data_IF_733426792993
#
_entry.id   IF_733426792993
#
_cell.length_a   1.000
_cell.length_b   1.000
_cell.length_c   1.000
_cell.angle_alpha   90.00
_cell.angle_beta   90.00
_cell.angle_gamma   90.00
#
_symmetry.space_group_name_H-M   'P 1'
#
loop_
_entity.id
_entity.type
_entity.pdbx_description
1 polymer ?
#
# COMPACT_ATOMS: atom_id res chain seq x y z
N UNK A 1 19.22 49.61 11.23
CA UNK A 1 19.02 49.05 12.43
C UNK A 1 17.78 48.17 12.72
N UNK A 2 18.00 46.76 13.29
CA UNK A 2 18.76 45.72 12.94
C UNK A 2 18.28 44.65 12.40
N UNK A 3 19.60 43.43 11.63
CA UNK A 3 19.40 42.61 11.07
C UNK A 3 18.33 41.66 11.86
N UNK A 4 17.51 40.96 10.86
CA UNK A 4 17.30 39.55 11.29
C UNK A 4 18.25 38.91 10.85
N UNK A 5 18.91 37.98 11.53
CA UNK A 5 19.82 37.30 11.14
C UNK A 5 18.75 36.05 10.04
N UNK A 6 19.40 35.92 8.49
CA UNK A 6 19.20 34.59 8.18
C UNK A 6 20.53 33.44 8.69
N UNK A 7 19.33 33.09 9.25
CA UNK A 7 20.12 31.79 9.58
C UNK A 7 20.10 31.00 8.41
N UNK A 8 20.51 30.89 7.20
CA UNK A 8 21.40 30.29 6.16
C UNK A 8 21.83 29.24 7.08
N UNK A 9 21.57 28.10 7.82
CA UNK A 9 22.19 27.08 7.91
C UNK A 9 21.90 26.17 6.57
N UNK A 10 23.18 25.96 5.93
CA UNK A 10 23.51 25.03 5.09
C UNK A 10 22.48 24.08 4.91
N UNK A 11 21.24 24.49 4.21
CA UNK A 11 20.43 23.21 3.33
C UNK A 11 20.93 21.89 3.07
N UNK A 12 21.39 20.92 4.19
CA UNK A 12 21.56 19.77 4.15
C UNK A 12 20.84 18.58 2.83
N UNK A 13 21.17 18.99 1.96
CA UNK A 13 20.07 18.62 0.86
C UNK A 13 19.15 16.82 1.49
N UNK A 14 18.42 16.72 2.19
CA UNK A 14 17.38 16.00 2.91
C UNK A 14 17.75 14.58 2.14
N UNK A 15 18.44 13.35 2.60
CA UNK A 15 18.98 12.28 1.73
C UNK A 15 17.77 11.43 1.74
N UNK A 16 16.50 11.45 2.09
CA UNK A 16 15.43 10.94 2.25
C UNK A 16 14.33 12.15 1.51
N UNK A 17 13.74 11.90 0.30
CA UNK A 17 12.54 12.52 -0.67
C UNK A 17 11.46 11.75 -0.43
N UNK A 18 10.54 12.22 0.80
CA UNK A 18 9.13 11.41 0.61
C UNK A 18 8.13 11.86 -0.68
N UNK A 19 7.51 10.94 -0.59
CA UNK A 19 6.62 10.97 -2.30
C UNK A 19 5.88 11.81 -2.10
N UNK A 20 5.88 12.47 -3.17
CA UNK A 20 4.44 14.36 -3.28
C UNK A 20 3.65 13.60 -4.19
N UNK A 21 2.76 14.39 -4.41
CA UNK A 21 1.36 14.06 -5.22
C UNK A 21 1.88 13.30 -6.40
N UNK A 22 2.49 13.99 -6.74
CA UNK A 22 3.01 13.52 -8.30
C UNK A 22 3.32 12.28 -8.41
N UNK A 23 4.03 11.46 -8.21
CA UNK A 23 4.15 10.00 -7.66
C UNK A 23 2.95 8.92 -7.88
N UNK A 24 1.68 9.73 -7.11
CA UNK A 24 0.65 9.12 -6.94
C UNK A 24 -0.41 9.70 -8.17
N UNK A 25 -0.07 10.67 -8.98
CA UNK A 25 -0.75 10.80 -10.04
C UNK A 25 -1.05 9.69 -11.55
N UNK A 26 0.21 8.78 -11.39
CA UNK A 26 -0.10 7.62 -12.24
C UNK A 26 -1.20 6.88 -11.81
N UNK A 27 -1.16 6.53 -10.47
CA UNK A 27 -2.41 6.08 -9.50
C UNK A 27 -3.51 6.73 -9.80
N UNK A 28 -3.75 7.70 -9.60
CA UNK A 28 -5.63 8.46 -9.50
C UNK A 28 -6.11 8.46 -10.76
N UNK A 29 -4.98 8.16 -12.28
CA UNK A 29 -6.07 7.81 -13.61
C UNK A 29 -6.00 7.02 -14.14
N UNK A 30 -5.82 5.89 -12.96
CA UNK A 30 -6.32 4.22 -13.40
C UNK A 30 -7.81 4.09 -12.19
N UNK A 31 -7.84 4.46 -11.28
CA UNK A 31 -9.03 4.21 -10.57
C UNK A 31 -9.08 5.33 -9.60
N UNK A 32 -10.79 6.05 -10.46
CA UNK A 32 -11.14 6.82 -9.46
C UNK A 32 -12.34 5.79 -8.51
N UNK A 33 -12.37 5.98 -7.25
CA UNK A 33 -13.16 5.66 -6.49
C UNK A 33 -14.57 6.22 -6.26
N UNK A 34 -14.69 7.26 -7.48
CA UNK A 34 -16.17 7.23 -7.33
C UNK A 34 -16.48 6.78 -8.21
N UNK A 35 -17.50 5.54 -7.24
CA UNK A 35 -18.04 4.46 -7.80
C UNK A 35 -17.44 3.20 -7.26
N UNK A 36 -17.13 3.76 -5.54
CA UNK A 36 -16.73 2.58 -4.52
C UNK A 36 -17.66 2.45 -3.63
N UNK A 37 -18.83 3.21 -3.56
CA UNK A 37 -20.28 3.31 -3.24
C UNK A 37 -20.88 3.50 -4.02
N UNK A 38 -21.46 2.41 -5.35
CA UNK A 38 -22.84 2.40 -6.01
C UNK A 38 -23.60 1.42 -6.20
N UNK A 39 -24.66 1.49 -6.59
CA UNK A 39 -25.39 0.17 -7.06
C UNK A 39 -24.49 -0.70 -7.96
N UNK A 40 -23.92 -1.79 -7.28
CA UNK A 40 -22.97 -2.67 -8.33
C UNK A 40 -24.13 -3.33 -9.36
N UNK A 41 -24.30 -3.35 -10.44
CA UNK A 41 -25.40 -3.72 -11.14
C UNK A 41 -25.42 -5.30 -11.69
N UNK A 42 -23.98 -6.08 -11.40
CA UNK A 42 -24.24 -7.80 -11.44
C UNK A 42 -22.27 -8.03 -11.17
N UNK A 43 -22.27 -9.26 -10.87
CA UNK A 43 -20.82 -9.90 -11.25
C UNK A 43 -19.36 -9.38 -12.15
N UNK A 44 -20.17 -8.78 -12.63
CA UNK A 44 -19.13 -8.30 -14.28
C UNK A 44 -18.62 -6.83 -13.47
N UNK A 45 -19.39 -5.98 -13.13
CA UNK A 45 -18.88 -4.71 -12.40
C UNK A 45 -17.75 -4.86 -11.48
N UNK A 46 -18.50 -5.96 -10.53
CA UNK A 46 -17.48 -6.06 -9.02
C UNK A 46 -16.02 -6.90 -9.44
N UNK A 47 -15.98 -7.76 -10.48
CA UNK A 47 -14.90 -8.64 -11.40
C UNK A 47 -14.17 -7.60 -11.95
N UNK A 48 -14.34 -6.20 -12.47
CA UNK A 48 -13.74 -5.11 -13.11
C UNK A 48 -13.11 -4.60 -11.89
N UNK A 49 -14.20 -4.32 -10.80
CA UNK A 49 -13.40 -3.27 -9.67
C UNK A 49 -12.48 -4.21 -8.88
N UNK A 50 -12.51 -5.23 -8.90
CA UNK A 50 -11.71 -6.23 -7.94
C UNK A 50 -10.30 -6.28 -8.70
N UNK A 51 -10.09 -6.12 -10.06
CA UNK A 51 -8.94 -5.81 -11.17
C UNK A 51 -8.73 -4.33 -10.82
N UNK A 52 -9.61 -3.55 -10.43
CA UNK A 52 -8.89 -2.13 -10.19
C UNK A 52 -8.49 -2.03 -9.45
N UNK A 53 -8.32 -2.62 -8.54
CA UNK A 53 -8.09 -2.61 -7.03
C UNK A 53 -6.32 -3.63 -7.05
N UNK A 54 -6.30 -4.34 -7.58
CA UNK A 54 -5.47 -5.04 -7.63
C UNK A 54 -4.15 -4.51 -8.85
N UNK A 55 -4.60 -3.65 -9.83
CA UNK A 55 -3.98 -2.63 -10.45
C UNK A 55 -3.35 -1.40 -9.36
N UNK A 56 -4.50 -1.07 -8.71
CA UNK A 56 -3.84 0.03 -7.66
C UNK A 56 -2.93 -0.80 -6.56
N UNK A 57 -2.93 -2.14 -6.28
CA UNK A 57 -1.87 -2.35 -5.46
C UNK A 57 -0.56 -2.45 -5.97
N UNK A 58 -0.63 -2.90 -7.54
CA UNK A 58 0.64 -2.86 -8.07
C UNK A 58 1.65 -1.70 -8.13
N UNK A 59 0.74 -0.77 -8.31
CA UNK A 59 1.21 0.32 -8.24
C UNK A 59 1.93 1.40 -7.08
N UNK A 60 1.20 0.66 -5.81
CA UNK A 60 1.51 1.43 -4.94
C UNK A 60 2.24 0.62 -4.22
N UNK A 61 2.70 -0.92 -4.92
CA UNK A 61 3.91 -1.66 -4.63
C UNK A 61 5.20 -0.98 -5.64
N UNK A 62 5.08 -0.76 -6.45
CA UNK A 62 6.09 0.66 -7.45
C UNK A 62 6.72 1.34 -6.65
N UNK A 63 5.58 1.98 -6.03
CA UNK A 63 6.00 3.82 -5.18
C UNK A 63 6.73 3.07 -4.09
N UNK A 64 6.35 1.89 -2.97
CA UNK A 64 7.20 1.71 -1.82
C UNK A 64 8.85 0.81 -2.10
N UNK A 65 8.74 0.48 -3.47
CA UNK A 65 10.00 0.25 -3.92
C UNK A 65 10.65 1.34 -3.98
N UNK A 66 10.30 2.00 -4.64
CA UNK A 66 10.84 3.54 -4.90
C UNK A 66 11.49 3.87 -3.30
N UNK A 67 10.82 3.92 -2.15
CA UNK A 67 11.21 4.12 -0.73
C UNK A 67 12.48 3.80 -0.53
N UNK A 68 12.40 1.89 -0.56
CA UNK A 68 13.19 1.29 -0.29
C UNK A 68 14.59 1.23 -0.74
N UNK A 69 14.39 1.78 -2.25
CA UNK A 69 15.64 2.12 -2.90
C UNK A 69 16.23 3.63 -2.39
N UNK A 70 15.66 4.34 -2.09
CA UNK A 70 16.01 5.71 -1.14
C UNK A 70 16.86 5.53 0.23
N UNK A 71 16.13 4.17 0.74
CA UNK A 71 16.76 3.85 2.08
C UNK A 71 17.39 2.70 2.29
N UNK A 72 18.20 2.24 0.72
CA UNK A 72 19.31 1.57 1.16
C UNK A 72 20.08 2.73 -0.03
N UNK A 73 20.38 3.76 0.08
CA UNK A 73 21.23 4.75 -0.52
C UNK A 73 22.00 5.48 0.79
N UNK A 74 23.46 5.98 0.97
CA UNK A 74 23.63 6.39 2.21
C UNK A 74 22.89 8.14 2.06
N UNK A 75 22.84 8.35 3.05
CA UNK A 75 23.92 7.83 4.79
C UNK A 75 23.04 6.61 5.54
N UNK A 76 21.87 5.78 5.06
CA UNK A 76 21.07 5.13 5.60
C UNK A 76 21.70 4.12 5.99
N UNK A 77 22.10 3.32 4.92
CA UNK A 77 23.47 2.04 5.07
C UNK A 77 24.21 2.06 6.21
N UNK A 78 24.13 3.25 7.02
CA UNK A 78 24.99 3.35 8.70
C UNK A 78 24.44 3.37 9.54
N UNK A 79 23.07 3.18 9.52
CA UNK A 79 22.29 2.98 10.73
C UNK A 79 22.13 1.38 11.15
N UNK A 80 21.67 1.37 12.38
CA UNK A 80 21.70 -0.44 12.79
C UNK A 80 20.38 -0.85 12.45
N UNK A 81 19.67 -0.10 11.61
CA UNK A 81 18.18 -0.92 11.25
C UNK A 81 17.72 -0.21 9.89
N UNK A 82 17.40 -1.35 9.20
CA UNK A 82 16.49 -1.11 7.74
C UNK A 82 15.38 -1.24 7.30
N UNK A 83 15.10 -0.24 6.61
CA UNK A 83 13.77 -0.32 5.93
C UNK A 83 13.61 -1.75 4.85
N UNK A 84 13.08 -2.54 5.01
CA UNK A 84 12.71 -3.93 4.37
C UNK A 84 11.36 -4.08 4.09
N UNK A 85 11.25 -4.84 2.37
CA UNK A 85 10.03 -5.45 2.20
C UNK A 85 9.92 -6.92 3.22
N UNK A 86 8.49 -7.28 3.44
CA UNK A 86 8.22 -8.66 3.58
C UNK A 86 6.89 -8.80 2.79
N UNK A 87 6.89 -9.90 2.20
CA UNK A 87 5.37 -10.56 1.74
C UNK A 87 4.72 -11.49 2.30
N UNK A 88 3.81 -11.38 2.49
CA UNK A 88 2.59 -12.16 3.14
C UNK A 88 2.29 -13.68 2.01
N UNK A 89 1.97 -14.27 3.05
CA UNK A 89 1.42 -15.57 2.09
C UNK A 89 -0.12 -15.09 1.40
N UNK A 90 -0.38 -14.12 1.60
CA UNK A 90 -1.95 -13.73 0.98
C UNK A 90 -0.87 -12.47 -0.64
N UNK A 91 0.23 -12.67 -0.81
CA UNK A 91 0.61 -11.85 -1.61
C UNK A 91 1.00 -10.57 -1.47
N UNK A 92 0.54 -9.66 -0.60
CA UNK A 92 0.49 -8.28 -0.09
C UNK A 92 2.18 -8.03 0.47
N UNK A 93 2.65 -6.71 -0.15
CA UNK A 93 4.14 -6.69 0.14
C UNK A 93 4.15 -5.45 1.25
N UNK A 94 4.44 -5.34 2.16
CA UNK A 94 4.39 -4.38 3.03
C UNK A 94 6.44 -3.88 3.61
N UNK A 95 6.12 -2.75 4.07
CA UNK A 95 7.77 -2.08 4.55
C UNK A 95 7.70 -2.34 6.17
N UNK A 96 8.86 -2.83 6.42
CA UNK A 96 9.04 -3.17 8.00
C UNK A 96 10.21 -2.33 8.35
N UNK A 97 10.43 -1.70 9.42
CA UNK A 97 11.92 -1.70 9.97
C UNK A 97 12.12 -3.14 10.64
N UNK A 98 13.74 -3.29 10.07
CA UNK A 98 13.96 -4.41 10.57
C UNK A 98 15.69 -4.30 11.06
N UNK A 99 15.81 -4.82 12.08
CA UNK A 99 17.71 -4.24 13.18
C UNK A 99 18.28 -5.16 12.00
N UNK A 100 19.64 -4.64 12.21
CA UNK A 100 20.53 -5.64 11.14
C UNK A 100 20.91 -6.55 11.34
N UNK A 101 21.37 -6.53 13.37
CA UNK A 101 22.05 -7.90 13.96
C UNK A 101 21.57 -8.79 14.31
N UNK A 102 20.65 -8.75 14.38
CA UNK A 102 19.33 -9.86 14.96
C UNK A 102 18.17 -10.24 14.31
N UNK A 103 17.91 -8.97 12.67
CA UNK A 103 16.81 -9.53 12.38
C UNK A 103 15.56 -9.04 13.14
N UNK A 104 15.54 -8.69 14.37
CA UNK A 104 14.25 -8.35 15.22
C UNK A 104 13.20 -7.60 14.15
N UNK A 105 12.53 -7.13 14.25
CA UNK A 105 11.40 -5.94 13.33
C UNK A 105 10.43 -5.95 14.30
N UNK A 106 10.07 -4.35 13.60
CA UNK A 106 9.13 -3.16 13.84
C UNK A 106 9.08 -2.01 14.35
N UNK A 107 8.18 -1.07 14.51
CA UNK A 107 8.44 -0.03 14.65
C UNK A 107 9.04 0.18 15.98
N UNK A 108 9.23 -0.38 16.77
CA UNK A 108 10.24 -0.21 17.91
C UNK A 108 11.49 0.03 17.79
N UNK A 109 12.11 -0.91 16.72
CA UNK A 109 13.79 -0.91 16.53
C UNK A 109 13.50 0.26 15.85
N UNK A 110 12.84 1.07 14.98
CA UNK A 110 13.04 2.30 14.64
C UNK A 110 13.07 3.64 15.77
N UNK A 111 12.04 2.91 16.80
CA UNK A 111 11.77 4.04 17.99
C UNK A 111 12.95 4.39 18.57
N UNK A 112 13.98 3.25 19.22
CA UNK A 112 15.00 2.68 19.55
C UNK A 112 16.05 3.70 18.99
N UNK A 113 15.91 3.45 17.54
CA UNK A 113 16.87 3.96 16.70
C UNK A 113 17.01 5.57 16.83
N UNK A 114 16.17 5.70 16.49
CA UNK A 114 15.60 7.71 16.94
C UNK A 114 15.91 8.25 17.90
N UNK A 115 15.69 7.49 18.65
CA UNK A 115 16.08 8.00 21.06
C UNK A 115 17.77 7.91 20.87
N UNK A 116 18.11 7.30 20.43
CA UNK A 116 19.75 6.86 20.43
C UNK A 116 20.16 8.15 20.61
N UNK A 117 21.46 8.68 21.22
CA UNK A 117 22.09 9.39 20.89
C UNK A 117 23.16 9.51 20.22
N UNK A 118 23.32 8.44 19.37
CA UNK A 118 24.16 7.52 18.36
C UNK A 118 23.52 8.37 16.80
N UNK A 119 22.36 8.37 17.19
CA UNK A 119 21.48 8.78 15.98
C UNK A 119 22.24 10.64 14.94
N UNK A 120 22.94 10.33 14.06
CA UNK A 120 22.72 11.86 14.08
C UNK A 120 21.68 12.26 13.55
N UNK A 121 21.49 13.77 14.62
CA UNK A 121 20.39 14.42 14.85
C UNK A 121 19.55 15.13 12.95
N UNK A 122 20.64 15.07 12.43
CA UNK A 122 20.51 15.37 10.66
C UNK A 122 19.78 14.63 9.93
N UNK A 123 19.41 13.57 10.51
CA UNK A 123 18.68 11.89 9.98
C UNK A 123 17.51 12.18 10.38
N UNK A 124 16.98 12.75 11.64
CA UNK A 124 15.79 12.33 12.27
C UNK A 124 14.46 12.72 11.25
N UNK A 125 14.68 13.89 10.43
CA UNK A 125 13.85 14.30 10.08
C UNK A 125 13.67 13.35 8.88
N UNK A 126 14.67 13.06 8.25
CA UNK A 126 14.25 11.41 7.22
C UNK A 126 13.80 10.47 7.87
N UNK A 127 14.36 10.16 8.88
CA UNK A 127 13.82 8.72 9.28
C UNK A 127 12.28 9.35 9.56
N UNK A 128 11.57 10.26 10.47
CA UNK A 128 10.95 10.10 10.41
C UNK A 128 9.39 10.35 8.94
N UNK A 129 10.33 10.98 7.81
CA UNK A 129 9.16 10.69 6.62
C UNK A 129 9.41 9.79 6.66
N UNK A 130 10.44 9.03 6.27
CA UNK A 130 10.78 7.22 6.50
C UNK A 130 8.82 6.68 6.77
N UNK A 131 9.34 6.85 8.11
CA UNK A 131 8.25 6.05 8.86
C UNK A 131 6.56 6.46 8.48
N UNK A 132 6.40 7.70 8.50
CA UNK A 132 4.93 8.36 7.64
C UNK A 132 4.79 7.68 6.20
N UNK A 133 5.46 7.79 5.39
CA UNK A 133 5.75 6.48 4.07
C UNK A 133 5.70 5.20 4.37
N UNK A 134 6.66 4.58 4.87
CA UNK A 134 5.92 3.35 5.43
C UNK A 134 4.70 3.31 6.07
N UNK A 135 4.05 4.07 7.29
CA UNK A 135 2.69 3.81 7.15
C UNK A 135 1.68 3.94 6.48
N UNK A 136 2.03 4.93 5.66
CA UNK A 136 1.07 5.07 4.82
C UNK A 136 0.83 4.26 3.77
N UNK A 137 1.34 3.60 3.34
CA UNK A 137 1.82 2.47 1.92
C UNK A 137 1.69 1.14 2.59
N UNK A 138 1.42 1.09 3.70
CA UNK A 138 1.03 -0.12 4.19
C UNK A 138 -0.12 -0.39 4.60
N UNK A 139 -0.75 0.47 4.73
CA UNK A 139 -2.27 0.97 5.20
C UNK A 139 -2.94 1.03 3.54
N UNK A 140 -2.27 2.13 2.66
CA UNK A 140 -2.96 1.91 1.21
C UNK A 140 -2.72 0.35 0.94
N UNK A 141 -1.62 -0.31 0.58
CA UNK A 141 -1.80 -1.74 0.20
C UNK A 141 -2.75 -2.63 0.99
N UNK A 142 -3.09 -2.24 2.07
CA UNK A 142 -3.82 -3.45 2.74
C UNK A 142 -5.19 -3.09 2.99
N UNK A 143 -5.65 -2.04 2.24
CA UNK A 143 -7.08 -1.13 1.84
C UNK A 143 -6.96 -2.14 0.74
N UNK A 144 -5.99 -1.94 -0.20
CA UNK A 144 -7.04 -2.50 -2.12
C UNK A 144 -6.46 -3.40 -2.02
N UNK A 145 -5.97 -4.20 -1.22
CA UNK A 145 -5.71 -5.94 -1.09
C UNK A 145 -7.08 -6.15 -0.50
N UNK A 146 -7.69 -5.76 0.73
CA UNK A 146 -8.99 -6.42 0.94
C UNK A 146 -10.26 -6.16 -0.10
N UNK A 147 -10.34 -4.93 -0.33
CA UNK A 147 -11.18 -4.50 -1.22
C UNK A 147 -11.42 -5.25 -2.86
N UNK A 148 -10.30 -5.64 -3.15
CA UNK A 148 -9.96 -6.81 -4.62
C UNK A 148 -10.88 -7.88 -4.31
N UNK A 149 -9.92 -8.50 -3.09
CA UNK A 149 -10.44 -9.60 -2.51
C UNK A 149 -12.17 -9.89 -2.12
N UNK A 150 -12.53 -9.07 -1.43
CA UNK A 150 -14.27 -8.73 -1.12
C UNK A 150 -14.77 -8.64 -2.39
N UNK A 151 -14.38 -7.84 -3.53
CA UNK A 151 -14.90 -7.62 -4.23
C UNK A 151 -15.18 -9.26 -5.44
N UNK A 152 -14.02 -9.68 -5.69
CA UNK A 152 -13.89 -11.08 -6.38
C UNK A 152 -14.65 -12.00 -5.61
N UNK A 153 -15.06 -12.23 -4.48
CA UNK A 153 -15.85 -13.09 -3.62
C UNK A 153 -17.41 -12.64 -3.63
N UNK A 154 -17.49 -11.12 -3.74
CA UNK A 154 -18.64 -10.99 -3.96
C UNK A 154 -19.53 -11.13 -5.89
N UNK A 155 -18.50 -10.87 -6.26
CA UNK A 155 -18.60 -11.82 -7.91
C UNK A 155 -19.44 -13.08 -7.86
N UNK A 156 -18.43 -14.06 -7.03
CA UNK A 156 -18.34 -15.01 -7.23
C UNK A 156 -19.72 -15.67 -6.75
N UNK A 157 -20.13 -15.19 -6.06
CA UNK A 157 -21.65 -15.15 -4.95
C UNK A 157 -22.96 -14.91 -5.60
N UNK A 158 -22.29 -13.85 -6.49
CA UNK A 158 -23.75 -13.52 -7.13
C UNK A 158 -23.90 -14.41 -8.35
N UNK A 159 -22.38 -15.06 -8.82
CA UNK A 159 -22.47 -15.83 -10.08
C UNK A 159 -23.17 -16.99 -9.83
N UNK A 160 -22.86 -17.35 -8.37
CA UNK A 160 -23.70 -18.57 -7.41
C UNK A 160 -25.15 -18.62 -7.73
N UNK A 161 -25.76 -17.34 -7.20
CA UNK A 161 -27.29 -17.03 -7.39
C UNK A 161 -27.55 -16.91 -8.57
N UNK A 162 -27.01 -16.64 -9.65
CA UNK A 162 -27.53 -16.67 -11.50
C UNK A 162 -27.70 -18.02 -11.50
N UNK A 163 -26.45 -19.08 -11.82
CA UNK A 163 -26.46 -20.33 -11.68
C UNK A 163 -27.92 -21.09 -11.49
N UNK A 164 -27.84 -20.49 -9.18
CA UNK A 164 -29.35 -21.57 -9.35
C UNK A 164 -30.31 -20.90 -9.20
N UNK A 165 -30.61 -19.71 -10.07
CA UNK A 165 -31.71 -19.30 -10.78
C UNK A 165 -32.04 -20.02 -11.85
N UNK A 166 -30.95 -19.92 -12.76
CA UNK A 166 -31.20 -20.58 -14.50
C UNK A 166 -31.45 -21.72 -13.77
N UNK A 167 -31.26 -22.82 -13.19
CA UNK A 167 -30.87 -24.03 -13.22
C UNK A 167 -33.15 -24.00 -12.58
N UNK A 168 -33.30 -23.58 -12.33
CA UNK A 168 -34.67 -23.46 -11.71
C UNK A 168 -35.63 -23.33 -13.06
N UNK A 169 -34.86 -22.35 -13.63
CA UNK A 169 -35.99 -21.65 -14.86
C UNK A 169 -35.72 -22.84 -15.68
N UNK A 170 -34.64 -23.43 -16.21
CA UNK A 170 -34.44 -24.54 -17.19
C UNK A 170 -35.38 -25.81 -16.75
N UNK A 171 -35.66 -26.42 -15.53
CA UNK A 171 -36.64 -26.77 -15.13
C UNK A 171 -38.37 -27.25 -15.38
N UNK A 172 -38.50 -25.37 -15.13
CA UNK A 172 -40.28 -25.02 -15.50
C UNK A 172 -40.06 -25.14 -16.87
N UNK A 173 -38.84 -24.50 -17.67
CA UNK A 173 -39.04 -24.68 -18.94
C UNK A 173 -39.33 -26.22 -19.97
N UNK A 174 -38.22 -27.16 -19.40
CA UNK A 174 -38.77 -28.00 -19.44
C UNK A 174 -39.42 -29.41 -18.43
N UNK A 175 -40.59 -29.40 -18.77
CA UNK A 175 -41.16 -30.16 -17.80
C UNK A 175 -41.30 -31.69 -17.91
N UNK A 176 -41.05 -32.40 -18.84
CA UNK A 176 -40.67 -33.49 -19.55
C UNK A 176 -39.71 -34.59 -18.76
N UNK A 177 -38.56 -34.25 -17.92
CA UNK A 177 -38.31 -35.15 -17.17
C UNK A 177 -38.67 -35.73 -15.94
N UNK A 178 -39.56 -36.12 -15.57
CA UNK A 178 -39.88 -36.15 -13.71
C UNK A 178 -41.27 -37.21 -14.37
N UNK A 179 -40.66 -38.17 -15.07
CA UNK A 179 -41.64 -39.38 -15.29
C UNK A 179 -40.81 -40.60 -15.23
#
# INVERSE_FOLDING_TARGET
MGQTNANQGVLQQAAFRPLQQDAFQGLQQGASLKGLLKPFKGKGELTQFADQCRALEVGLKALAQGVLDQAKRHPFPLLPVRMTEQNTQAGTMFLRWQQVSNRRMGVGVWADMVRSSRTPESMLQDLYEMELQRITLNMQMSLMHSMAKQAAECAEKMGQAEATYHVRLQQLTNPKQHQ
#
